data_IF_900570912207
#
_entry.id   IF_900570912207
#
_cell.length_a   1.000
_cell.length_b   1.000
_cell.length_c   1.000
_cell.angle_alpha   90.00
_cell.angle_beta   90.00
_cell.angle_gamma   90.00
#
_symmetry.space_group_name_H-M   'P 1'
#
loop_
_entity.id
_entity.type
_entity.pdbx_description
1 polymer ?
#
# COMPACT_ATOMS: atom_id res chain seq x y z
N UNK A 1 12.15 33.40 34.36
CA UNK A 1 11.88 31.63 34.64
C UNK A 1 11.75 31.35 33.20
N UNK A 2 12.70 29.87 32.41
CA UNK A 2 12.68 29.62 31.25
C UNK A 2 12.09 28.08 31.22
N UNK A 3 10.63 28.39 30.27
CA UNK A 3 9.56 26.94 30.32
C UNK A 3 10.78 26.06 29.63
N UNK A 4 11.14 25.02 30.31
CA UNK A 4 11.70 24.07 29.75
C UNK A 4 10.97 22.71 28.62
N UNK A 5 10.67 23.28 27.23
CA UNK A 5 10.32 22.51 26.52
C UNK A 5 11.17 20.95 26.48
N UNK A 6 10.36 20.31 27.38
CA UNK A 6 10.88 18.49 27.09
C UNK A 6 11.00 18.05 25.59
N UNK A 7 11.65 18.14 24.65
CA UNK A 7 11.66 17.55 23.27
C UNK A 7 11.76 15.97 23.65
N UNK A 8 10.31 15.61 23.23
CA UNK A 8 10.28 14.19 23.54
C UNK A 8 10.98 13.44 22.40
N UNK A 9 11.62 12.48 23.36
CA UNK A 9 12.90 11.53 22.54
C UNK A 9 12.30 10.83 21.72
N UNK A 10 12.57 10.89 20.48
CA UNK A 10 11.98 9.61 19.20
C UNK A 10 12.50 7.98 19.55
N UNK A 11 11.66 6.90 20.81
CA UNK A 11 12.56 6.36 21.00
C UNK A 11 12.42 5.16 19.20
N UNK A 12 13.24 4.20 19.49
CA UNK A 12 12.81 3.24 18.18
C UNK A 12 11.86 1.85 19.18
N UNK A 13 10.78 2.21 17.83
CA UNK A 13 9.59 1.06 18.15
C UNK A 13 10.08 -0.39 17.64
N UNK A 14 10.52 -1.42 17.83
CA UNK A 14 10.57 -2.52 17.61
C UNK A 14 9.17 -3.20 17.00
N UNK A 15 8.47 -3.27 15.86
CA UNK A 15 7.57 -4.07 15.05
C UNK A 15 7.87 -5.48 14.40
N UNK A 16 7.25 -6.32 15.31
CA UNK A 16 6.79 -7.43 14.90
C UNK A 16 5.64 -7.90 13.55
N UNK A 17 6.24 -8.12 12.47
CA UNK A 17 5.10 -8.53 11.52
C UNK A 17 5.04 -9.68 11.57
N UNK A 18 4.00 -10.51 11.40
CA UNK A 18 3.51 -11.97 11.26
C UNK A 18 2.94 -11.56 9.89
N UNK A 19 3.00 -12.70 9.29
CA UNK A 19 2.72 -12.88 7.70
C UNK A 19 1.25 -14.13 7.86
N UNK A 20 0.37 -14.17 7.27
CA UNK A 20 -0.37 -15.34 7.45
C UNK A 20 0.29 -16.49 6.37
N UNK A 21 0.12 -18.00 7.25
CA UNK A 21 0.83 -19.18 6.09
C UNK A 21 -0.73 -19.94 5.37
N UNK A 22 -1.72 -19.63 6.05
CA UNK A 22 -2.82 -20.35 5.35
C UNK A 22 -2.95 -19.48 4.22
N UNK A 23 -4.32 -20.30 2.75
CA UNK A 23 -4.49 -20.04 1.63
C UNK A 23 -5.72 -18.41 1.80
N UNK A 24 -6.25 -18.97 2.62
CA UNK A 24 -7.46 -17.90 2.61
C UNK A 24 -6.61 -16.68 3.35
N UNK A 25 -5.26 -16.78 4.32
CA UNK A 25 -4.57 -15.51 5.20
C UNK A 25 -3.90 -14.75 3.94
N UNK A 26 -3.05 -15.66 3.25
CA UNK A 26 -2.89 -14.88 2.21
C UNK A 26 -3.49 -14.06 1.20
N UNK A 27 -4.79 -14.62 0.78
CA UNK A 27 -5.75 -14.20 0.07
C UNK A 27 -6.26 -12.60 0.52
N UNK A 28 -6.58 -12.38 1.46
CA UNK A 28 -7.03 -11.51 2.49
C UNK A 28 -6.00 -10.42 2.76
N UNK A 29 -4.54 -10.93 2.93
CA UNK A 29 -2.87 -9.61 2.70
C UNK A 29 -3.17 -9.13 1.13
N UNK A 30 -2.99 -10.43 -0.18
CA UNK A 30 -3.30 -9.84 -1.21
C UNK A 30 -4.35 -9.07 -1.39
N UNK A 31 -5.77 -8.93 -0.88
CA UNK A 31 -6.79 -8.05 -1.55
C UNK A 31 -6.46 -7.33 -0.31
N UNK A 32 -5.96 -6.96 0.77
CA UNK A 32 -5.86 -5.44 1.46
C UNK A 32 -4.87 -4.74 0.89
N UNK A 33 -3.41 -5.44 0.79
CA UNK A 33 -2.57 -4.59 0.16
C UNK A 33 -2.94 -3.85 -1.94
N UNK A 34 -4.03 -4.86 -2.23
CA UNK A 34 -4.29 -4.65 -3.35
C UNK A 34 -5.15 -3.08 -3.79
N UNK A 35 -6.53 -3.36 -2.49
CA UNK A 35 -7.04 -1.92 -1.85
C UNK A 35 -5.93 -1.17 -1.52
N UNK A 36 -4.79 -0.96 -0.61
CA UNK A 36 -4.04 -0.10 -0.60
C UNK A 36 -3.31 1.00 -1.52
N UNK A 37 -2.92 -0.04 -2.22
CA UNK A 37 -2.23 0.23 -3.97
C UNK A 37 -3.28 1.13 -4.45
N UNK A 38 -4.38 1.26 -4.72
CA UNK A 38 -5.57 1.34 -5.46
C UNK A 38 -6.11 2.71 -4.99
N UNK A 39 -6.07 2.52 -3.71
CA UNK A 39 -6.42 4.09 -3.18
C UNK A 39 -5.22 4.88 -3.33
N UNK A 40 -3.57 4.65 -3.12
CA UNK A 40 -2.34 5.56 -3.29
C UNK A 40 -2.09 5.89 -4.99
N UNK A 41 -2.87 5.16 -5.79
CA UNK A 41 -2.12 5.68 -7.10
C UNK A 41 -3.78 6.58 -7.75
N UNK A 42 -5.43 6.49 -6.84
CA UNK A 42 -6.33 6.88 -6.96
C UNK A 42 -6.15 8.37 -6.62
N UNK A 43 -5.00 8.51 -5.55
CA UNK A 43 -5.00 9.84 -4.48
C UNK A 43 -3.82 10.69 -5.47
N UNK A 44 -3.02 9.84 -5.85
CA UNK A 44 -1.70 10.62 -6.94
C UNK A 44 -2.52 11.16 -8.53
N UNK A 45 -3.32 9.88 -9.08
CA UNK A 45 -3.35 9.99 -10.34
C UNK A 45 -4.91 10.93 -10.84
N UNK A 46 -5.71 10.95 -9.89
CA UNK A 46 -6.95 11.22 -9.83
C UNK A 46 -8.05 9.77 -10.12
N UNK A 47 -9.34 9.83 -10.70
CA UNK A 47 -9.89 8.52 -10.84
C UNK A 47 -9.63 8.41 -12.76
N UNK A 48 -9.93 9.56 -13.42
CA UNK A 48 -9.40 9.27 -14.83
C UNK A 48 -8.05 8.54 -14.99
N UNK A 49 -6.84 9.68 -14.07
CA UNK A 49 -6.00 9.04 -14.47
C UNK A 49 -5.56 7.86 -14.12
N UNK A 50 -6.47 6.84 -13.06
CA UNK A 50 -6.56 5.48 -12.58
C UNK A 50 -7.02 4.94 -13.48
N UNK A 51 -8.37 5.17 -14.09
CA UNK A 51 -8.84 4.39 -15.05
C UNK A 51 -7.70 4.10 -16.00
N UNK A 52 -7.11 5.21 -16.70
CA UNK A 52 -6.59 4.71 -18.00
C UNK A 52 -5.17 4.25 -17.55
N UNK A 53 -4.46 4.17 -15.91
CA UNK A 53 -3.59 3.05 -15.67
C UNK A 53 -3.93 1.79 -15.75
N UNK A 54 -4.95 1.44 -15.26
CA UNK A 54 -5.92 0.07 -15.44
C UNK A 54 -6.33 -0.40 -17.09
N UNK A 55 -6.58 0.73 -17.66
CA UNK A 55 -6.88 -0.23 -19.20
C UNK A 55 -5.36 -0.22 -19.75
N UNK A 56 -4.20 0.24 -19.38
CA UNK A 56 -3.22 0.29 -19.87
C UNK A 56 -2.57 -1.02 -19.32
N UNK A 57 -2.49 -1.00 -18.02
CA UNK A 57 -2.25 -2.47 -17.25
C UNK A 57 -2.83 -3.59 -18.42
N UNK A 58 -4.08 -3.57 -18.43
CA UNK A 58 -4.56 -4.71 -18.92
C UNK A 58 -4.47 -5.14 -20.39
N UNK A 59 -4.04 -4.24 -21.01
CA UNK A 59 -3.41 -4.41 -22.20
C UNK A 59 -2.11 -5.02 -22.39
N UNK A 60 -1.01 -4.55 -20.95
CA UNK A 60 0.12 -5.38 -21.43
C UNK A 60 -0.02 -6.93 -20.45
N UNK A 61 -0.65 -6.81 -19.45
CA UNK A 61 -1.31 -8.41 -18.99
C UNK A 61 -1.34 -9.34 -20.82
N UNK A 62 -2.34 -8.70 -21.64
CA UNK A 62 -2.75 -9.77 -22.34
C UNK A 62 -2.15 -9.91 -23.59
N UNK A 63 -0.94 -8.68 -23.55
CA UNK A 63 0.07 -8.79 -24.41
C UNK A 63 1.44 -10.00 -24.46
N UNK A 64 1.52 -10.17 -22.51
CA UNK A 64 2.30 -11.70 -22.58
C UNK A 64 2.02 -12.58 -22.89
N UNK A 65 3.05 -13.09 -23.99
CA UNK A 65 3.24 -14.79 -24.40
C UNK A 65 3.45 -15.63 -22.95
N UNK A 66 2.39 -16.42 -22.96
CA UNK A 66 1.88 -17.37 -22.46
C UNK A 66 3.56 -18.31 -22.38
#
# INVERSE_FOLDING_TARGET
MGINRCKKKKQPIEVEVIYPETAEGIKELQDSQARAMLRILENQLGEDGLRRFIEYAESKAKDKPS
#
